data_IF_657106579812
#
_entry.id   IF_657106579812
#
_cell.length_a   1.000
_cell.length_b   1.000
_cell.length_c   1.000
_cell.angle_alpha   90.00
_cell.angle_beta   90.00
_cell.angle_gamma   90.00
#
_symmetry.space_group_name_H-M   'P 1'
#
loop_
_entity.id
_entity.type
_entity.pdbx_description
1 polymer ?
#
# COMPACT_ATOMS: atom_id res chain seq x y z
N UNK A 1 22.16 0.77 3.45
CA UNK A 1 21.10 0.06 3.14
C UNK A 1 21.58 -1.58 3.54
N UNK A 2 22.32 -1.67 2.70
CA UNK A 2 22.14 -3.09 2.27
C UNK A 2 23.36 -3.80 3.38
N UNK A 3 24.46 -3.47 3.70
CA UNK A 3 25.24 -3.72 4.42
C UNK A 3 24.55 -3.89 5.77
N UNK A 4 23.80 -2.70 6.13
CA UNK A 4 23.06 -2.75 7.57
C UNK A 4 22.32 -3.75 7.57
N UNK A 5 21.22 -4.41 6.56
CA UNK A 5 19.93 -5.67 6.66
C UNK A 5 21.02 -6.73 6.39
N UNK A 6 22.33 -6.96 6.23
CA UNK A 6 22.98 -8.48 6.35
C UNK A 6 23.74 -8.48 7.28
N UNK A 7 24.20 -7.55 7.70
CA UNK A 7 24.69 -7.52 9.33
C UNK A 7 23.67 -8.14 10.10
N UNK A 8 22.64 -7.71 10.42
CA UNK A 8 21.45 -8.24 11.16
C UNK A 8 21.20 -9.52 11.20
N UNK A 9 21.59 -10.06 10.08
CA UNK A 9 21.41 -11.52 9.84
C UNK A 9 22.64 -12.33 10.40
N UNK A 10 24.02 -11.24 9.90
CA UNK A 10 25.29 -12.28 9.93
C UNK A 10 25.83 -12.57 11.30
N UNK A 11 25.27 -11.94 11.92
CA UNK A 11 25.39 -11.38 13.09
C UNK A 11 25.10 -12.95 14.36
N UNK A 12 24.21 -13.74 13.71
CA UNK A 12 23.95 -14.87 13.99
C UNK A 12 25.04 -16.48 14.19
N UNK A 13 25.86 -15.70 13.22
CA UNK A 13 26.88 -16.67 13.00
C UNK A 13 26.33 -18.18 12.38
N UNK A 14 26.71 -19.25 12.82
CA UNK A 14 26.07 -20.16 11.99
C UNK A 14 24.66 -20.85 12.88
N UNK A 15 24.25 -20.02 14.08
CA UNK A 15 23.15 -20.76 15.07
C UNK A 15 21.36 -20.43 13.78
N UNK A 16 21.20 -21.81 13.63
CA UNK A 16 20.00 -21.36 12.40
C UNK A 16 18.70 -21.27 12.88
N UNK A 17 18.68 -21.09 14.34
CA UNK A 17 17.34 -20.45 15.01
C UNK A 17 17.42 -19.14 14.83
N UNK A 18 18.36 -18.42 15.30
CA UNK A 18 18.75 -17.18 14.92
C UNK A 18 18.58 -16.76 13.40
N UNK A 19 19.47 -17.02 12.75
CA UNK A 19 18.80 -17.05 11.53
C UNK A 19 17.30 -16.43 10.96
N UNK A 20 17.08 -17.85 11.12
CA UNK A 20 15.47 -18.06 10.67
C UNK A 20 14.96 -16.52 11.39
N UNK A 21 14.90 -16.62 12.41
CA UNK A 21 14.18 -14.93 13.36
C UNK A 21 14.40 -14.20 12.65
N UNK A 22 15.80 -13.82 12.28
CA UNK A 22 16.42 -12.38 11.63
C UNK A 22 15.64 -12.35 10.41
N UNK A 23 15.77 -13.13 9.44
CA UNK A 23 15.19 -13.43 8.22
C UNK A 23 13.94 -13.10 8.09
N UNK A 24 13.30 -13.39 9.01
CA UNK A 24 11.49 -12.98 9.81
C UNK A 24 10.98 -11.58 9.72
N UNK A 25 12.07 -11.64 10.57
CA UNK A 25 12.37 -9.85 11.56
C UNK A 25 12.93 -8.80 10.43
N UNK A 26 13.92 -9.04 10.05
CA UNK A 26 14.41 -8.01 9.01
C UNK A 26 13.76 -7.86 7.83
N UNK A 27 13.20 -8.86 7.15
CA UNK A 27 12.23 -8.75 5.92
C UNK A 27 10.86 -7.92 6.28
N UNK A 28 10.32 -8.31 7.64
CA UNK A 28 8.96 -7.55 7.97
C UNK A 28 9.49 -6.08 8.28
N UNK A 29 10.69 -5.66 8.86
CA UNK A 29 10.97 -4.32 9.05
C UNK A 29 11.23 -3.58 7.93
N UNK A 30 11.52 -4.14 6.54
CA UNK A 30 11.28 -3.61 5.33
C UNK A 30 10.12 -3.44 5.00
N UNK A 31 9.33 -3.50 5.11
CA UNK A 31 7.80 -3.49 4.65
C UNK A 31 7.23 -2.91 5.71
N UNK A 32 7.66 -2.62 7.33
CA UNK A 32 7.30 -1.79 7.94
C UNK A 32 7.46 -0.27 8.19
N UNK A 33 9.05 -0.21 7.63
CA UNK A 33 9.72 1.11 7.37
C UNK A 33 8.91 2.19 7.22
N UNK A 34 9.72 3.27 7.57
CA UNK A 34 8.76 4.40 7.56
C UNK A 34 9.05 5.04 5.79
N UNK A 35 10.09 4.58 5.18
CA UNK A 35 10.58 4.70 3.74
C UNK A 35 9.27 3.51 3.18
N UNK A 36 9.48 2.81 3.44
CA UNK A 36 7.94 1.89 2.53
C UNK A 36 6.91 2.60 3.20
N UNK A 37 5.54 2.48 4.40
CA UNK A 37 5.19 3.50 4.30
C UNK A 37 4.68 4.72 3.99
N UNK A 38 5.55 5.31 3.51
CA UNK A 38 5.78 6.78 2.96
C UNK A 38 5.63 6.90 1.34
N UNK A 39 6.31 5.19 0.45
CA UNK A 39 6.17 5.14 -0.68
C UNK A 39 4.69 4.11 -1.35
N UNK A 40 5.11 2.83 -1.00
CA UNK A 40 4.54 1.33 -1.13
C UNK A 40 3.22 1.18 -0.59
N UNK A 41 2.95 2.02 0.62
CA UNK A 41 1.18 1.99 1.24
C UNK A 41 0.89 3.14 0.69
N UNK A 42 1.55 4.29 0.83
CA UNK A 42 0.69 5.34 0.27
C UNK A 42 0.63 5.20 -1.44
N UNK A 43 0.75 4.65 -2.18
CA UNK A 43 0.96 4.14 -3.53
C UNK A 43 -1.02 3.42 -3.57
N UNK A 44 -0.59 2.48 -2.95
CA UNK A 44 -1.98 1.53 -1.77
C UNK A 44 -2.83 2.57 -2.13
N UNK A 45 -2.80 3.74 -0.91
CA UNK A 45 -3.80 4.02 -0.19
C UNK A 45 -4.30 5.04 -1.04
N UNK A 46 -3.77 5.44 -2.06
CA UNK A 46 -3.91 6.36 -3.58
C UNK A 46 -4.70 5.69 -4.48
N UNK A 47 -4.69 4.43 -4.48
CA UNK A 47 -5.44 3.47 -5.82
C UNK A 47 -7.22 3.39 -4.84
N UNK A 48 -7.16 2.92 -3.27
CA UNK A 48 -8.29 3.01 -2.71
C UNK A 48 -8.97 4.31 -2.53
N UNK A 49 -7.92 5.59 -2.70
CA UNK A 49 -9.18 7.07 -2.69
C UNK A 49 -9.52 7.01 -4.03
N UNK A 50 -9.06 6.62 -4.58
CA UNK A 50 -9.24 6.75 -6.19
C UNK A 50 -10.38 5.69 -6.85
N UNK A 51 -10.36 4.64 -6.13
CA UNK A 51 -11.30 3.29 -7.19
C UNK A 51 -11.80 2.56 -6.63
N UNK A 52 -11.37 2.86 -4.88
CA UNK A 52 -12.82 1.87 -3.70
C UNK A 52 -11.51 0.79 -3.60
N UNK A 53 -12.05 -0.61 -3.26
CA UNK A 53 -11.81 -2.09 -3.37
C UNK A 53 -12.39 -2.43 -4.66
N UNK A 54 -11.75 -3.44 -5.09
CA UNK A 54 -12.26 -4.67 -6.02
C UNK A 54 -12.82 -5.51 -5.02
N UNK A 55 -13.63 -5.91 -6.11
CA UNK A 55 -14.04 -7.31 -5.04
C UNK A 55 -13.65 -8.59 -5.61
N UNK A 56 -13.01 -9.35 -4.54
CA UNK A 56 -12.15 -10.52 -4.96
C UNK A 56 -12.99 -12.26 -4.43
N UNK A 57 -12.68 -13.11 -4.71
CA UNK A 57 -13.19 -14.03 -4.37
C UNK A 57 -12.41 -15.33 -3.54
N UNK A 58 -12.91 -15.59 -2.30
CA UNK A 58 -12.03 -16.73 -1.98
C UNK A 58 -13.14 -18.03 -1.58
N UNK A 59 -12.33 -19.14 -0.67
CA UNK A 59 -12.99 -20.11 -0.52
C UNK A 59 -12.99 -20.78 0.52
N UNK A 60 -11.76 -19.79 1.65
CA UNK A 60 -11.95 -19.69 3.24
C UNK A 60 -12.53 -18.80 3.60
N UNK A 61 -13.30 -19.22 5.02
CA UNK A 61 -13.17 -20.36 5.33
C UNK A 61 -14.32 -20.86 4.78
N UNK A 62 -15.17 -20.67 3.57
CA UNK A 62 -16.13 -20.76 2.95
C UNK A 62 -16.11 -20.02 1.65
N UNK A 63 -17.09 -20.44 0.67
CA UNK A 63 -16.96 -19.53 -0.81
C UNK A 63 -17.66 -18.53 0.15
N UNK A 64 -16.87 -16.80 -0.73
CA UNK A 64 -17.58 -15.82 -0.61
C UNK A 64 -17.20 -14.67 -1.08
N UNK A 65 -17.57 -13.76 -1.28
CA UNK A 65 -16.87 -12.38 -2.17
C UNK A 65 -16.19 -11.93 -0.86
N UNK A 66 -15.50 -10.72 -1.27
CA UNK A 66 -14.21 -10.00 -0.20
C UNK A 66 -14.45 -8.34 -0.83
N UNK A 67 -13.95 -7.39 -0.19
CA UNK A 67 -13.14 -6.05 -0.70
C UNK A 67 -11.68 -6.85 -0.47
N UNK A 68 -11.18 -5.94 -1.28
CA UNK A 68 -9.73 -6.55 -1.84
C UNK A 68 -8.67 -5.09 -2.50
N UNK A 69 -7.84 -4.90 -2.17
CA UNK A 69 -7.23 -3.62 -2.41
C UNK A 69 -7.10 -3.60 -3.99
N UNK A 70 -7.42 -2.62 -4.55
CA UNK A 70 -7.64 -2.52 -6.36
C UNK A 70 -6.53 -2.34 -6.71
N UNK A 71 -5.14 -2.25 -6.26
CA UNK A 71 -4.08 -2.09 -6.93
C UNK A 71 -2.95 -3.17 -7.53
N UNK A 72 -3.26 -3.09 -8.78
CA UNK A 72 -2.27 -4.99 -9.06
C UNK A 72 -0.73 -4.03 -8.94
N UNK A 73 0.07 -5.44 -8.84
CA UNK A 73 1.52 -5.79 -8.43
C UNK A 73 2.31 -4.73 -9.27
N UNK A 74 2.20 -4.88 -10.85
CA UNK A 74 2.92 -4.21 -11.59
C UNK A 74 2.78 -2.38 -11.32
N UNK A 75 1.24 -1.95 -11.04
CA UNK A 75 1.28 -1.00 -10.58
C UNK A 75 1.48 -0.27 -9.44
N UNK A 76 1.88 -1.00 -8.21
CA UNK A 76 2.38 -1.03 -6.88
C UNK A 76 4.05 -0.40 -7.27
N UNK A 77 4.50 -1.73 -8.12
CA UNK A 77 5.93 -1.71 -8.53
C UNK A 77 6.45 -0.64 -9.34
N UNK A 78 5.74 -0.10 -10.28
CA UNK A 78 6.00 1.10 -10.96
C UNK A 78 5.70 2.49 -10.23
N UNK A 79 4.75 2.92 -9.80
CA UNK A 79 4.42 3.93 -8.48
C UNK A 79 5.30 4.01 -7.45
N UNK A 80 5.73 3.03 -6.64
CA UNK A 80 6.31 2.89 -5.62
C UNK A 80 7.66 3.62 -5.88
N UNK A 81 8.55 3.13 -7.38
CA UNK A 81 9.67 3.48 -7.84
C UNK A 81 9.33 5.30 -8.08
N UNK A 82 8.31 5.16 -8.67
CA UNK A 82 8.83 6.72 -8.81
C UNK A 82 8.38 8.15 -8.12
N UNK A 83 7.84 7.37 -6.62
CA UNK A 83 7.76 8.06 -5.02
C UNK A 83 9.27 7.47 -4.78
N UNK A 84 9.90 6.92 -4.56
CA UNK A 84 11.31 6.45 -4.17
C UNK A 84 12.60 7.01 -4.80
N UNK A 85 12.25 7.23 -5.97
CA UNK A 85 13.10 7.68 -6.71
C UNK A 85 14.24 9.03 -6.56
N UNK A 86 15.99 8.58 -6.40
CA UNK A 86 16.63 9.46 -5.58
C UNK A 86 16.72 9.97 -3.87
N UNK A 87 15.45 8.66 -3.52
CA UNK A 87 15.38 9.26 -1.89
C UNK A 87 16.42 7.98 -1.04
N UNK A 88 16.91 9.16 -0.05
CA UNK A 88 17.29 8.12 0.42
C UNK A 88 18.21 8.40 2.11
N UNK A 89 17.39 7.40 3.05
CA UNK A 89 16.80 8.02 4.13
C UNK A 89 18.18 8.17 4.70
N UNK A 90 18.39 9.77 5.39
CA UNK A 90 19.31 9.67 6.16
C UNK A 90 20.18 11.01 5.67
N UNK A 91 19.71 11.39 4.54
CA UNK A 91 20.77 11.99 3.74
C UNK A 91 20.32 13.32 3.92
N UNK A 92 21.08 14.27 3.89
CA UNK A 92 20.38 15.84 4.05
C UNK A 92 19.60 16.20 3.07
N UNK A 93 17.97 16.62 3.04
CA UNK A 93 17.22 16.80 2.59
C UNK A 93 16.42 15.63 1.89
N UNK A 94 16.48 14.46 1.89
CA UNK A 94 15.92 13.24 1.79
C UNK A 94 14.17 13.61 1.67
N UNK A 95 13.96 14.28 3.10
CA UNK A 95 12.64 14.46 3.30
C UNK A 95 11.53 15.33 1.82
N UNK A 96 12.52 16.26 1.52
CA UNK A 96 11.84 17.35 0.88
C UNK A 96 11.97 16.35 -0.57
N UNK A 97 13.19 15.62 -1.09
CA UNK A 97 12.83 14.74 -2.26
C UNK A 97 11.72 14.08 -2.15
N UNK A 98 11.14 13.19 -1.39
CA UNK A 98 10.14 12.19 -1.08
C UNK A 98 9.40 13.23 -1.26
N UNK A 99 8.98 14.39 -0.28
CA UNK A 99 7.61 14.99 -0.57
C UNK A 99 7.45 15.44 -2.16
N UNK A 100 8.50 16.12 -2.87
CA UNK A 100 8.52 16.54 -4.18
C UNK A 100 7.87 15.50 -5.34
N UNK A 101 8.59 14.53 -5.08
CA UNK A 101 8.23 12.75 -5.56
C UNK A 101 7.09 12.58 -5.53
N UNK A 102 6.24 12.80 -4.35
CA UNK A 102 5.13 12.42 -4.26
C UNK A 102 3.99 13.52 -4.43
N UNK A 103 4.49 14.73 -4.56
CA UNK A 103 3.53 15.66 -5.10
C UNK A 103 3.50 15.53 -6.80
N UNK A 104 4.65 15.46 -7.42
CA UNK A 104 4.96 15.24 -8.82
C UNK A 104 3.47 13.57 -8.94
N UNK A 105 4.63 12.40 -8.41
CA UNK A 105 3.63 11.32 -8.80
C UNK A 105 1.94 11.70 -8.22
N UNK A 106 1.02 12.15 -7.40
CA UNK A 106 -0.28 12.28 -7.31
C UNK A 106 -0.67 13.50 -8.54
N UNK A 107 0.43 14.60 -8.76
CA UNK A 107 -0.41 15.29 -10.33
C UNK A 107 -0.37 14.70 -11.61
N UNK A 108 0.48 13.43 -11.82
CA UNK A 108 0.87 12.34 -12.73
C UNK A 108 -0.51 11.11 -12.62
N UNK A 109 -0.43 11.46 -11.51
CA UNK A 109 -2.14 9.99 -11.21
C UNK A 109 -3.25 10.33 -11.32
N UNK A 110 -3.74 11.64 -10.65
CA UNK A 110 -5.11 12.38 -10.96
C UNK A 110 -5.43 12.39 -12.54
N UNK A 111 -4.16 12.43 -13.62
CA UNK A 111 -4.30 13.11 -14.91
C UNK A 111 -4.49 11.53 -16.04
N UNK A 112 -4.19 10.29 -15.31
CA UNK A 112 -4.52 9.20 -15.83
C UNK A 112 -6.04 8.94 -16.35
N UNK A 113 -6.36 8.58 -17.59
CA UNK A 113 -7.57 8.05 -17.93
C UNK A 113 -8.26 7.36 -17.30
N UNK A 114 -8.00 6.39 -16.30
CA UNK A 114 -8.68 5.88 -15.57
C UNK A 114 -9.36 6.54 -13.74
N UNK A 115 -8.69 7.45 -14.03
CA UNK A 115 -8.81 8.15 -12.90
C UNK A 115 -10.23 9.66 -13.38
N UNK A 116 -9.51 10.27 -14.83
CA UNK A 116 -10.68 11.33 -15.51
C UNK A 116 -11.84 10.62 -15.54
N UNK A 117 -11.62 9.15 -16.11
CA UNK A 117 -13.49 8.55 -16.26
C UNK A 117 -14.30 8.58 -15.12
N UNK A 118 -13.47 7.77 -14.06
CA UNK A 118 -14.31 8.22 -12.74
C UNK A 118 -14.94 9.39 -11.69
N UNK A 119 -13.69 10.66 -12.12
CA UNK A 119 -13.92 11.79 -11.73
C UNK A 119 -13.68 12.39 -12.82
N UNK A 120 -15.23 12.99 -13.71
CA UNK A 120 -15.16 14.19 -14.81
C UNK A 120 -14.81 15.39 -13.98
N UNK A 121 -14.28 16.34 -14.71
CA UNK A 121 -13.69 17.66 -14.42
C UNK A 121 -14.94 18.69 -14.20
N UNK A 122 -15.62 18.25 -14.60
CA UNK A 122 -17.47 18.72 -14.53
C UNK A 122 -18.09 18.71 -13.41
N UNK A 123 -17.45 17.53 -12.17
CA UNK A 123 -17.26 17.14 -10.80
C UNK A 123 -17.47 18.26 -10.21
N UNK A 124 -18.51 18.50 -8.87
CA UNK A 124 -17.89 19.58 -8.21
C UNK A 124 -17.21 19.53 -7.19
N UNK A 125 -16.35 20.45 -6.41
CA UNK A 125 -15.07 20.09 -5.21
C UNK A 125 -15.98 19.19 -4.17
N UNK A 126 -17.27 19.62 -4.07
CA UNK A 126 -17.51 18.69 -2.61
C UNK A 126 -18.01 17.35 -3.03
N UNK A 127 -18.51 17.31 -4.33
CA UNK A 127 -18.94 15.65 -4.84
C UNK A 127 -17.70 15.13 -4.92
N UNK A 128 -16.23 15.74 -5.78
CA UNK A 128 -15.17 15.03 -5.94
C UNK A 128 -14.64 14.25 -4.33
N UNK A 129 -14.27 15.04 -3.51
CA UNK A 129 -14.10 14.91 -2.05
C UNK A 129 -14.94 13.82 -0.95
N UNK A 130 -15.91 14.28 -1.52
CA UNK A 130 -17.04 12.99 -0.87
C UNK A 130 -17.11 11.81 -1.65
N UNK A 131 -16.92 11.47 -3.01
CA UNK A 131 -16.54 10.53 -3.77
C UNK A 131 -15.10 9.79 -2.93
N UNK A 132 -14.16 10.50 -2.82
CA UNK A 132 -13.03 9.61 -2.94
C UNK A 132 -13.04 9.07 -1.06
N UNK A 133 -13.31 10.11 0.01
CA UNK A 133 -14.08 9.78 1.44
C UNK A 133 -14.33 8.36 1.41
N UNK A 134 -15.66 8.39 0.16
CA UNK A 134 -16.46 7.16 0.05
C UNK A 134 -15.53 5.60 -0.63
N UNK A 135 -14.85 5.84 -1.45
CA UNK A 135 -13.88 5.04 -1.87
C UNK A 135 -12.80 4.59 -1.13
N UNK A 136 -12.70 5.90 -0.52
CA UNK A 136 -11.36 5.16 0.79
C UNK A 136 -12.66 4.36 2.32
N UNK A 137 -13.89 4.55 1.95
CA UNK A 137 -14.12 3.81 3.31
C UNK A 137 -14.20 4.76 4.85
N UNK A 138 -13.61 6.19 4.22
CA UNK A 138 -13.65 6.70 5.97
C UNK A 138 -14.76 7.55 5.83
N UNK A 139 -15.51 7.99 7.14
CA UNK A 139 -16.53 8.77 7.49
C UNK A 139 -15.23 9.99 7.90
N UNK A 140 -15.19 11.25 6.68
CA UNK A 140 -14.18 12.29 7.68
C UNK A 140 -14.95 12.88 8.82
N UNK A 141 -13.60 13.55 9.81
CA UNK A 141 -14.09 14.80 10.57
C UNK A 141 -14.42 15.66 9.70
N UNK A 142 -15.07 16.41 10.73
CA UNK A 142 -15.55 18.52 9.49
C UNK A 142 -14.50 19.08 9.09
N UNK A 143 -13.36 18.57 10.14
CA UNK A 143 -12.05 19.23 9.66
C UNK A 143 -11.30 18.84 8.51
N UNK A 144 -11.19 17.40 8.23
CA UNK A 144 -10.93 16.85 7.75
C UNK A 144 -11.95 17.37 5.54
N UNK A 145 -12.98 17.02 6.10
CA UNK A 145 -13.67 16.94 4.98
C UNK A 145 -13.58 18.96 4.39
N UNK A 146 -13.58 19.93 5.03
CA UNK A 146 -13.40 20.90 4.97
C UNK A 146 -12.13 21.37 4.32
N UNK A 147 -11.08 21.05 5.06
CA UNK A 147 -9.54 21.08 4.29
C UNK A 147 -9.30 20.47 3.15
N UNK A 148 -10.13 19.39 2.74
CA UNK A 148 -10.48 19.04 1.75
C UNK A 148 -10.80 19.28 0.37
N UNK A 149 -11.62 19.74 0.93
CA UNK A 149 -12.95 20.88 -0.10
C UNK A 149 -11.97 22.13 -0.52
N UNK A 150 -11.72 23.14 0.68
CA UNK A 150 -10.52 24.12 0.47
C UNK A 150 -9.56 24.01 0.15
N UNK A 151 -9.07 22.81 -0.45
CA UNK A 151 -8.14 22.53 -1.90
C UNK A 151 -8.14 23.19 -3.38
N UNK A 152 -9.33 23.36 -3.32
CA UNK A 152 -10.19 24.02 -4.47
C UNK A 152 -10.43 25.51 -4.37
N UNK A 153 -10.16 26.26 -3.31
CA UNK A 153 -10.85 27.54 -2.96
C UNK A 153 -11.81 28.23 -3.52
N UNK A 154 -12.10 28.73 -4.43
CA UNK A 154 -13.33 29.23 -5.11
C UNK A 154 -13.67 28.27 -6.07
N UNK A 155 -13.32 27.39 -6.65
CA UNK A 155 -13.60 26.65 -7.60
C UNK A 155 -14.91 26.60 -7.95
N UNK A 156 -15.63 26.27 -9.15
CA UNK A 156 -16.79 25.74 -8.63
C UNK A 156 -16.91 24.26 -9.41
N UNK A 157 -16.11 23.86 -10.38
CA UNK A 157 -15.62 22.26 -10.68
C UNK A 157 -14.00 21.77 -10.50
N UNK A 158 -13.73 20.97 -10.26
CA UNK A 158 -12.81 20.00 -10.26
C UNK A 158 -11.68 19.77 -11.35
N UNK A 159 -11.67 21.03 -12.04
CA UNK A 159 -11.04 20.59 -13.51
C UNK A 159 -9.51 20.81 -13.15
N UNK A 160 -9.29 21.92 -11.76
CA UNK A 160 -7.76 21.91 -11.45
C UNK A 160 -7.23 20.69 -10.81
N UNK A 161 -6.04 20.54 -11.91
CA UNK A 161 -4.76 19.46 -11.35
C UNK A 161 -4.44 19.24 -10.12
N UNK A 162 -3.66 20.35 -9.77
CA UNK A 162 -2.66 20.58 -8.11
C UNK A 162 -3.88 20.52 -6.97
N UNK A 163 -5.11 20.81 -7.26
CA UNK A 163 -6.86 20.70 -6.06
C UNK A 163 -6.63 19.64 -5.91
N UNK A 164 -7.10 18.78 -7.24
CA UNK A 164 -7.12 17.18 -7.37
C UNK A 164 -6.13 16.56 -6.58
N UNK A 165 -4.83 16.49 -6.92
CA UNK A 165 -3.76 16.12 -6.57
C UNK A 165 -3.42 15.95 -5.06
N UNK A 166 -3.88 17.08 -4.47
CA UNK A 166 -3.90 17.81 -2.90
C UNK A 166 -5.03 16.86 -2.43
N UNK A 167 -6.06 17.34 -2.69
CA UNK A 167 -7.34 16.22 -2.07
C UNK A 167 -6.95 15.09 -2.48
N UNK A 168 -6.74 14.35 -3.23
CA UNK A 168 -6.38 12.89 -3.15
C UNK A 168 -5.14 12.31 -1.95
N UNK A 169 -4.01 13.38 -2.03
CA UNK A 169 -3.28 12.90 -1.02
C UNK A 169 -3.90 13.29 0.53
N UNK A 170 -4.12 13.94 0.73
CA UNK A 170 -4.91 13.90 2.32
C UNK A 170 -5.81 13.21 2.31
N UNK A 171 -6.49 12.69 1.12
CA UNK A 171 -7.42 11.22 1.64
C UNK A 171 -6.44 10.38 1.75
N UNK A 172 -5.81 10.04 1.22
CA UNK A 172 -4.60 8.72 1.15
C UNK A 172 -3.86 8.85 2.22
N UNK A 173 -3.79 9.89 3.01
CA UNK A 173 -2.67 9.95 4.01
C UNK A 173 -3.29 10.30 5.34
N UNK A 174 -4.88 10.43 5.29
CA UNK A 174 -5.50 10.26 6.46
C UNK A 174 -5.45 9.17 7.33
N UNK A 175 -5.55 9.17 8.74
CA UNK A 175 -4.89 8.75 9.57
C UNK A 175 -6.08 7.48 10.12
N UNK A 176 -7.31 7.62 9.80
CA UNK A 176 -8.39 6.65 10.13
C UNK A 176 -7.93 5.41 8.28
N UNK A 177 -7.66 6.24 7.36
CA UNK A 177 -7.46 4.95 6.37
C UNK A 177 -6.16 4.60 6.44
N UNK A 178 -4.92 5.33 6.91
CA UNK A 178 -3.67 4.62 7.46
C UNK A 178 -4.05 3.24 8.12
N UNK A 179 -4.88 3.28 9.32
CA UNK A 179 -4.78 2.57 10.10
C UNK A 179 -5.91 0.91 9.75
N UNK A 180 -7.14 1.81 8.69
CA UNK A 180 -7.51 0.82 8.06
C UNK A 180 -6.99 -0.13 7.18
N UNK A 181 -6.25 0.39 6.72
CA UNK A 181 -5.51 -0.49 5.44
C UNK A 181 -4.31 -0.92 5.80
N UNK A 182 -3.76 -0.88 6.90
CA UNK A 182 -2.26 -1.23 7.65
C UNK A 182 -1.78 -2.77 7.66
N UNK A 183 -3.15 -3.62 7.31
CA UNK A 183 -2.97 -5.06 7.61
C UNK A 183 -3.67 -5.53 6.52
N UNK A 184 -3.91 -4.84 5.38
CA UNK A 184 -4.25 -5.41 3.88
C UNK A 184 -3.43 -5.51 3.08
N UNK A 185 -2.96 -3.71 3.35
CA UNK A 185 -1.32 -3.67 2.51
C UNK A 185 -0.47 -4.18 2.95
N UNK A 186 -0.09 -4.78 4.61
CA UNK A 186 1.47 -5.62 4.34
C UNK A 186 0.94 -7.06 3.97
N UNK A 187 -0.45 -7.44 4.16
CA UNK A 187 -0.58 -8.80 3.26
C UNK A 187 -0.32 -8.77 1.90
N UNK A 188 -0.82 -7.73 1.12
CA UNK A 188 -0.59 -7.18 -0.49
C UNK A 188 0.86 -7.85 -0.86
N UNK A 189 1.33 -6.88 0.62
CA UNK A 189 2.94 -6.79 0.23
C UNK A 189 3.75 -8.16 -0.13
N UNK A 190 3.01 -8.65 0.69
CA UNK A 190 4.09 -10.14 1.28
C UNK A 190 4.01 -10.91 -0.24
N UNK A 191 2.86 -10.96 -1.43
CA UNK A 191 2.13 -11.63 -2.73
C UNK A 191 3.29 -10.09 -3.39
N UNK A 192 3.28 -8.92 -3.45
CA UNK A 192 4.35 -8.83 -4.66
C UNK A 192 5.51 -8.49 -3.90
N UNK A 193 6.03 -8.73 -2.88
CA UNK A 193 7.45 -8.31 -2.49
C UNK A 193 8.07 -9.99 -2.78
N UNK A 194 7.63 -11.10 -1.97
CA UNK A 194 8.22 -12.13 -2.14
C UNK A 194 7.66 -12.95 -3.58
N UNK A 195 6.44 -13.20 -4.04
CA UNK A 195 5.70 -14.23 -4.92
C UNK A 195 6.05 -13.13 -6.53
N UNK A 196 6.30 -11.68 -6.34
CA UNK A 196 6.19 -10.58 -7.60
C UNK A 196 4.92 -11.42 -8.72
N UNK A 197 4.26 -11.25 -7.79
CA UNK A 197 2.47 -11.10 -8.46
C UNK A 197 1.32 -10.89 -7.81
N UNK A 198 0.14 -10.80 -8.27
CA UNK A 198 -1.34 -10.62 -7.55
C UNK A 198 -1.80 -11.21 -6.93
N UNK A 199 -2.38 -11.63 -5.77
CA UNK A 199 -2.70 -12.59 -4.68
C UNK A 199 -3.93 -13.96 -5.48
N UNK A 200 -4.26 -13.52 -6.81
CA UNK A 200 -5.67 -14.13 -7.42
C UNK A 200 -4.69 -14.58 -8.49
N UNK A 201 -3.22 -14.31 -9.14
CA UNK A 201 -2.73 -14.64 -10.31
C UNK A 201 -1.55 -16.50 -10.36
N UNK A 202 -1.30 -16.67 -11.08
CA UNK A 202 0.09 -17.76 -11.09
C UNK A 202 -0.47 -18.91 -10.74
N UNK A 203 -0.42 -19.94 -9.57
CA UNK A 203 -0.34 -20.48 -9.22
C UNK A 203 -1.94 -20.62 -8.20
N UNK A 204 -2.56 -19.49 -7.86
CA UNK A 204 -3.47 -18.37 -7.67
C UNK A 204 -4.72 -18.77 -8.37
N UNK A 205 -5.91 -18.82 -8.14
CA UNK A 205 -7.27 -18.32 -9.16
C UNK A 205 -8.26 -17.35 -8.11
N UNK A 206 -7.62 -17.12 -7.52
CA UNK A 206 -9.15 -16.38 -6.46
C UNK A 206 -8.00 -15.56 -5.16
N UNK A 207 -8.40 -15.41 -4.59
CA UNK A 207 -7.66 -14.47 -3.07
C UNK A 207 -8.18 -15.43 -1.58
N UNK A 208 -8.10 -16.52 -2.04
CA UNK A 208 -8.57 -17.40 -0.21
C UNK A 208 -7.38 -17.14 0.08
N UNK A 209 -5.48 -17.35 -0.01
CA UNK A 209 -4.59 -16.82 0.37
C UNK A 209 -4.50 -15.78 0.90
N UNK A 210 -4.90 -14.89 -0.04
CA UNK A 210 -4.76 -13.26 0.77
C UNK A 210 -5.35 -12.67 2.03
N UNK A 211 -6.96 -13.68 1.67
CA UNK A 211 -7.99 -13.58 2.63
C UNK A 211 -8.01 -14.84 4.10
N UNK A 212 -6.95 -15.56 3.81
CA UNK A 212 -6.64 -16.37 5.00
C UNK A 212 -5.72 -15.51 5.61
N UNK A 213 -4.75 -15.13 4.63
CA UNK A 213 -3.08 -14.29 5.75
C UNK A 213 -4.05 -12.78 6.25
N UNK A 214 -5.13 -12.51 5.91
CA UNK A 214 -5.51 -11.19 6.49
C UNK A 214 -6.11 -11.77 8.07
N UNK A 215 -7.13 -12.66 7.97
CA UNK A 215 -7.65 -12.92 8.64
C UNK A 215 -6.83 -13.46 10.20
N UNK A 216 -6.03 -14.31 9.52
CA UNK A 216 -4.68 -14.71 10.64
C UNK A 216 -4.04 -13.64 10.97
N UNK A 217 -3.70 -13.09 10.28
CA UNK A 217 -2.76 -11.70 11.15
C UNK A 217 -3.68 -10.65 12.39
N UNK A 218 -4.94 -10.64 11.59
CA UNK A 218 -6.15 -9.61 12.50
C UNK A 218 -6.45 -10.96 13.77
N UNK A 219 -6.22 -11.81 13.82
CA UNK A 219 -6.71 -12.94 14.92
C UNK A 219 -5.13 -12.21 16.01
N UNK A 220 -4.36 -12.37 15.25
CA UNK A 220 -3.17 -12.18 15.95
C UNK A 220 -2.93 -10.59 16.64
N UNK A 221 -3.76 -9.90 16.03
CA UNK A 221 -3.82 -8.02 16.44
C UNK A 221 -2.89 -7.31 15.21
N UNK A 222 -1.85 -7.85 14.01
CA UNK A 222 -1.10 -7.33 13.56
C UNK A 222 0.29 -8.32 13.76
N UNK A 223 0.53 -8.82 14.67
CA UNK A 223 1.46 -9.59 14.98
C UNK A 223 2.23 -10.94 13.53
N UNK A 224 2.65 -10.21 12.67
CA UNK A 224 3.40 -11.25 11.90
C UNK A 224 3.95 -12.29 12.57
N UNK A 225 4.13 -12.46 13.33
CA UNK A 225 6.00 -13.63 14.26
C UNK A 225 4.34 -14.49 14.58
N UNK A 226 3.23 -14.22 15.03
CA UNK A 226 2.19 -14.94 15.94
C UNK A 226 1.03 -15.41 14.65
N UNK A 227 1.41 -14.83 14.07
CA UNK A 227 0.06 -15.45 12.37
C UNK A 227 1.31 -16.01 11.61
N UNK A 228 2.56 -16.15 11.95
CA UNK A 228 3.65 -16.88 11.06
C UNK A 228 3.48 -16.41 9.45
N UNK A 229 3.18 -15.07 9.22
CA UNK A 229 2.68 -14.82 7.78
C UNK A 229 3.82 -14.45 7.10
N UNK A 230 5.42 -13.90 7.51
CA UNK A 230 6.45 -13.77 6.84
C UNK A 230 7.16 -15.15 6.33
N UNK A 231 6.85 -15.86 7.71
CA UNK A 231 7.98 -17.12 8.11
C UNK A 231 7.86 -18.10 6.19
N UNK A 232 5.63 -17.81 6.64
CA UNK A 232 5.38 -18.91 5.34
C UNK A 232 5.53 -18.63 3.57
N UNK A 233 5.48 -17.06 3.63
CA UNK A 233 5.85 -16.67 2.52
C UNK A 233 7.70 -16.81 2.26
N UNK A 234 8.33 -16.41 2.91
CA UNK A 234 9.94 -17.00 2.85
C UNK A 234 10.68 -18.64 2.89
N UNK A 235 9.57 -18.93 3.46
CA UNK A 235 10.10 -20.69 3.21
C UNK A 235 9.01 -21.30 2.04
N UNK A 236 8.00 -21.03 1.58
CA UNK A 236 7.30 -21.06 0.18
C UNK A 236 8.28 -22.13 -1.26
N UNK A 237 7.35 -22.81 -1.53
CA UNK A 237 8.22 -23.16 -2.66
C UNK A 237 8.27 -22.36 -3.64
N UNK A 238 7.47 -21.76 -3.87
CA UNK A 238 7.04 -20.26 -5.20
C UNK A 238 8.46 -19.10 -4.86
N UNK A 239 8.48 -18.58 -3.55
CA UNK A 239 9.94 -18.42 -3.33
C UNK A 239 11.10 -18.51 -3.19
N UNK A 240 11.32 -19.68 -2.60
CA UNK A 240 12.52 -20.56 -2.32
C UNK A 240 13.61 -20.81 -4.32
N UNK A 241 12.63 -21.76 -4.90
CA UNK A 241 12.79 -21.61 -5.97
C UNK A 241 13.36 -20.56 -6.85
N UNK A 242 12.60 -19.09 -6.57
CA UNK A 242 13.11 -18.19 -7.42
C UNK A 242 14.61 -17.79 -6.77
N UNK A 243 14.51 -16.94 -5.55
CA UNK A 243 15.21 -16.71 -4.79
C UNK A 243 16.40 -17.15 -3.75
N UNK A 244 15.79 -18.56 -3.48
CA UNK A 244 16.78 -19.37 -2.31
C UNK A 244 17.71 -20.04 -3.46
N UNK A 245 18.96 -20.79 -2.51
CA UNK A 245 19.91 -22.35 -2.84
C UNK A 245 18.56 -23.26 -3.06
#
# INVERSE_FOLDING_TARGET
GLAFWTNEITSCGTNQQCIDAKRINVSAAYFLSLEFQQTGYLVERMYKSAYGDATGNSTFPSAHALPVPIVRFNELLSDTQRIGSGVVVGQTGWETVLENNKQAFAAEFVQRSRFTTIFPTSMTPVQFVNQSFANAGVTPSSTDLAAAIAEFGSATNASDVGARARTLRRVAENSTLNTQEFNRAFVLMQFFGYLRRDPNSGPDADYTGYDFWLTKLNQFNGNFVNAEMVKAFITSSEYRQRFGP
#
